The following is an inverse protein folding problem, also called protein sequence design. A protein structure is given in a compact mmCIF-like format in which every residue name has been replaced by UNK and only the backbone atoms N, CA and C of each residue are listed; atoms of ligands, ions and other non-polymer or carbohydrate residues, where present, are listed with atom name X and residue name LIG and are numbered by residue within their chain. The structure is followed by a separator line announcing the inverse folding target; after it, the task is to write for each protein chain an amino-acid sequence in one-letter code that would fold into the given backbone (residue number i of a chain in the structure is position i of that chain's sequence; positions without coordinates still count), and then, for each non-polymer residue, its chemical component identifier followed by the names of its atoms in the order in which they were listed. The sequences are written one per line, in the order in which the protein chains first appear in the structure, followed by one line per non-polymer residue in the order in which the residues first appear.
data_IF_806538010618
#
_entry.id   IF_806538010618
#
_cell.length_a   1.000
_cell.length_b   1.000
_cell.length_c   1.000
_cell.angle_alpha   90.00
_cell.angle_beta   90.00
_cell.angle_gamma   90.00
#
_symmetry.space_group_name_H-M   'P 1'
#
loop_
_entity.id
_entity.type
_entity.pdbx_description
1 polymer ?
#
# COMPACT_ATOMS: atom_id res chain seq x y z
N UNK A 1 13.02 -11.06 -17.06
CA UNK A 1 13.98 -11.56 -16.16
C UNK A 1 13.57 -12.48 -14.88
N UNK A 2 14.43 -13.55 -15.12
CA UNK A 2 13.61 -15.03 -14.47
C UNK A 2 15.06 -15.41 -13.32
N UNK A 3 15.75 -14.65 -12.82
CA UNK A 3 16.38 -14.75 -11.92
C UNK A 3 15.83 -14.85 -10.50
N UNK A 4 16.11 -15.43 -9.46
CA UNK A 4 15.60 -15.37 -8.24
C UNK A 4 16.74 -14.26 -7.39
N UNK A 5 15.91 -13.15 -6.49
CA UNK A 5 16.68 -12.51 -5.58
C UNK A 5 17.35 -12.95 -4.87
N UNK A 6 19.03 -12.50 -4.82
CA UNK A 6 19.72 -13.47 -3.36
C UNK A 6 19.48 -13.08 -2.33
N UNK A 7 20.02 -13.92 -1.56
CA UNK A 7 19.86 -13.24 0.11
C UNK A 7 20.49 -12.03 0.53
N UNK A 8 21.84 -11.48 -0.11
CA UNK A 8 22.92 -10.73 -0.39
C UNK A 8 21.87 -8.66 -0.74
N UNK A 9 21.12 -9.52 -2.11
CA UNK A 9 20.23 -8.21 -2.44
C UNK A 9 19.06 -8.35 -1.35
N UNK A 10 18.29 -9.33 -0.89
CA UNK A 10 17.38 -9.22 0.04
C UNK A 10 17.66 -8.08 1.23
N UNK A 11 18.80 -8.74 1.66
CA UNK A 11 19.21 -7.85 2.93
C UNK A 11 19.73 -6.64 2.96
N UNK A 12 19.57 -6.35 1.87
CA UNK A 12 19.76 -4.68 1.26
C UNK A 12 18.16 -3.76 1.86
N UNK A 13 17.67 -4.71 1.36
CA UNK A 13 16.13 -4.15 1.36
C UNK A 13 14.95 -4.32 2.73
N UNK A 14 16.00 -4.98 3.87
CA UNK A 14 15.63 -5.31 5.09
C UNK A 14 14.98 -6.99 5.37
N UNK A 15 14.91 -7.59 4.67
CA UNK A 15 14.82 -8.99 4.30
C UNK A 15 15.78 -10.06 4.83
N UNK A 16 15.53 -11.04 5.61
CA UNK A 16 16.77 -12.23 5.70
C UNK A 16 16.72 -13.30 4.87
N UNK A 17 16.07 -13.69 4.52
CA UNK A 17 15.69 -14.52 3.31
C UNK A 17 14.49 -14.47 2.25
N UNK A 18 14.28 -14.86 1.32
CA UNK A 18 13.17 -14.92 0.75
C UNK A 18 11.56 -15.97 0.89
N UNK A 19 11.74 -16.37 2.24
CA UNK A 19 10.59 -16.76 3.14
C UNK A 19 9.80 -15.72 3.75
N UNK A 20 10.82 -14.74 4.16
CA UNK A 20 10.38 -13.58 4.86
C UNK A 20 9.46 -12.72 4.11
N UNK A 21 9.76 -12.77 2.80
CA UNK A 21 8.84 -12.33 1.55
C UNK A 21 7.74 -13.33 1.26
N UNK A 22 8.05 -14.55 1.50
CA UNK A 22 6.50 -15.41 0.81
C UNK A 22 5.51 -15.39 1.94
N UNK A 23 6.13 -14.54 3.18
CA UNK A 23 5.02 -15.03 4.30
C UNK A 23 3.67 -13.70 4.17
N UNK A 24 3.88 -13.35 2.83
CA UNK A 24 2.62 -11.84 2.46
C UNK A 24 1.57 -12.71 1.54
N UNK A 25 0.69 -11.97 1.05
CA UNK A 25 -0.26 -12.69 -0.19
C UNK A 25 0.63 -12.37 -1.24
N UNK A 26 -0.16 -13.20 -1.99
CA UNK A 26 0.36 -13.18 -3.53
C UNK A 26 0.27 -11.40 -4.20
N UNK A 27 -0.19 -10.97 -4.27
CA UNK A 27 -0.32 -9.66 -4.70
C UNK A 27 0.79 -8.71 -3.80
N UNK A 28 0.51 -8.72 -2.69
CA UNK A 28 2.06 -8.13 -1.95
C UNK A 28 3.67 -8.25 -2.28
N UNK A 29 3.75 -9.70 -2.13
CA UNK A 29 4.57 -10.44 -3.03
C UNK A 29 4.79 -10.20 -4.19
N UNK A 30 4.28 -10.24 -4.60
CA UNK A 30 4.38 -9.75 -6.59
C UNK A 30 4.69 -8.29 -6.34
N UNK A 31 4.49 -7.23 -5.99
CA UNK A 31 4.74 -6.05 -5.48
C UNK A 31 6.27 -5.67 -5.33
N UNK A 32 6.18 -6.64 -4.20
CA UNK A 32 8.02 -6.58 -3.37
C UNK A 32 8.76 -7.05 -4.48
N UNK A 33 8.87 -8.58 -4.83
CA UNK A 33 9.57 -8.40 -5.43
C UNK A 33 10.29 -7.79 -7.01
N UNK A 34 9.30 -7.08 -7.49
CA UNK A 34 9.03 -6.70 -8.96
C UNK A 34 9.46 -5.49 -8.39
N UNK A 35 9.29 -4.63 -7.38
CA UNK A 35 9.88 -3.17 -6.97
C UNK A 35 11.48 -3.30 -6.73
N UNK A 36 11.74 -4.65 -6.12
CA UNK A 36 13.75 -5.23 -5.62
C UNK A 36 14.19 -5.16 -6.94
N UNK A 37 13.53 -6.07 -7.88
CA UNK A 37 14.10 -6.73 -9.35
C UNK A 37 14.53 -5.06 -9.64
N UNK A 38 13.41 -4.07 -9.99
CA UNK A 38 13.30 -2.97 -10.76
C UNK A 38 14.28 -2.22 -10.19
N UNK A 39 14.62 -2.03 -8.89
CA UNK A 39 15.36 -1.27 -8.35
C UNK A 39 16.85 -1.48 -8.39
N UNK A 40 17.13 -3.00 -8.17
CA UNK A 40 18.73 -3.34 -8.62
C UNK A 40 18.74 -2.98 -10.22
N UNK A 41 18.24 -2.98 -10.93
CA UNK A 41 17.76 -3.06 -12.34
C UNK A 41 18.06 -1.53 -12.64
N UNK A 42 17.23 -0.58 -12.59
CA UNK A 42 17.94 0.30 -12.16
C UNK A 42 19.14 1.26 -11.85
N UNK A 43 19.63 0.79 -10.44
CA UNK A 43 20.66 1.14 -9.88
C UNK A 43 22.03 1.33 -10.39
N UNK A 44 21.92 -0.11 -11.26
CA UNK A 44 23.00 -0.82 -12.40
C UNK A 44 23.09 0.06 -13.35
N UNK A 45 21.95 0.52 -14.22
CA UNK A 45 21.82 1.77 -15.64
C UNK A 45 22.39 2.57 -15.02
N UNK A 46 22.11 3.02 -13.99
CA UNK A 46 22.02 4.34 -13.87
C UNK A 46 23.67 4.98 -13.24
N UNK A 47 24.12 3.38 -12.39
CA UNK A 47 25.74 3.47 -11.64
C UNK A 47 26.42 3.53 -13.26
N UNK A 48 26.27 2.90 -14.30
CA UNK A 48 26.97 2.67 -15.71
C UNK A 48 27.15 4.05 -16.81
N UNK A 49 25.71 4.77 -16.33
CA UNK A 49 25.75 6.20 -17.22
C UNK A 49 26.36 7.01 -15.93
N UNK A 50 27.00 6.72 -14.92
CA UNK A 50 27.36 8.17 -13.84
C UNK A 50 26.20 8.99 -13.70
N UNK A 51 24.70 8.72 -13.56
CA UNK A 51 23.81 9.40 -13.14
C UNK A 51 23.29 9.53 -11.71
N UNK A 52 22.67 10.01 -11.14
CA UNK A 52 22.20 9.51 -10.11
C UNK A 52 20.81 9.00 -10.36
N UNK A 53 20.13 8.48 -9.12
CA UNK A 53 19.10 6.89 -9.26
C UNK A 53 17.55 7.76 -9.24
N UNK A 54 16.85 7.37 -10.28
CA UNK A 54 15.57 7.76 -10.32
C UNK A 54 14.53 6.66 -10.26
N UNK A 55 14.04 6.59 -8.80
CA UNK A 55 13.69 5.63 -8.09
C UNK A 55 12.12 5.36 -7.78
N UNK A 56 11.30 6.32 -8.45
CA UNK A 56 10.20 6.30 -8.48
C UNK A 56 8.94 5.42 -9.00
N UNK A 57 9.56 5.09 -10.01
CA UNK A 57 8.60 3.71 -10.43
C UNK A 57 8.23 2.73 -9.79
N UNK A 58 9.91 2.18 -8.89
CA UNK A 58 9.95 1.19 -7.62
C UNK A 58 9.12 1.76 -6.20
N UNK A 59 8.78 3.26 -6.22
CA UNK A 59 8.49 3.87 -4.96
C UNK A 59 6.59 3.65 -5.21
N UNK A 60 6.17 3.30 -6.36
CA UNK A 60 5.33 2.76 -6.78
C UNK A 60 4.59 1.77 -6.15
N UNK A 61 5.78 0.33 -6.81
CA UNK A 61 5.33 -1.18 -6.42
C UNK A 61 5.25 -1.06 -4.68
N UNK A 62 6.54 -0.26 -3.82
CA UNK A 62 6.66 -0.40 -2.79
C UNK A 62 5.29 0.00 -2.03
N UNK A 63 4.58 1.22 -2.17
CA UNK A 63 3.41 2.01 -1.74
C UNK A 63 2.38 1.06 -2.01
N UNK A 64 2.16 0.21 -3.47
CA UNK A 64 1.08 -0.69 -3.22
C UNK A 64 1.17 -1.98 -2.18
N UNK A 65 2.21 -2.41 -2.30
CA UNK A 65 2.69 -3.48 -1.34
C UNK A 65 2.30 -3.04 0.25
N UNK A 66 2.47 -1.95 0.48
CA UNK A 66 2.19 -0.84 2.56
C UNK A 66 0.44 -1.29 2.12
N UNK A 67 -0.10 -0.57 1.05
CA UNK A 67 -1.53 -0.28 1.02
C UNK A 67 -1.79 -2.03 0.80
N UNK A 68 -1.91 -2.55 0.25
CA UNK A 68 -2.27 -4.14 0.07
C UNK A 68 -2.35 -4.55 1.59
N UNK A 69 -1.18 -4.28 2.14
CA UNK A 69 -0.65 -5.21 3.65
C UNK A 69 -2.09 -4.16 4.34
N UNK A 70 -1.98 -2.94 4.79
CA UNK A 70 -2.61 -2.31 5.22
C UNK A 70 -4.34 -2.49 4.96
N UNK A 71 -4.66 -2.69 4.01
CA UNK A 71 -6.16 -3.51 3.69
C UNK A 71 -6.49 -4.75 3.84
N UNK A 72 -5.18 -5.62 4.05
CA UNK A 72 -5.29 -7.18 4.66
C UNK A 72 -5.23 -7.05 6.09
N UNK A 73 -4.72 -6.06 6.73
CA UNK A 73 -4.68 -6.10 8.28
C UNK A 73 -5.86 -5.10 9.19
N UNK A 74 -6.42 -4.49 7.90
CA UNK A 74 -7.27 -3.47 8.79
C UNK A 74 -8.92 -3.03 8.62
N UNK A 75 -8.63 -3.31 7.22
CA UNK A 75 -10.47 -3.10 6.91
C UNK A 75 -11.19 -3.79 7.14
N UNK A 76 -10.83 -5.20 7.79
CA UNK A 76 -12.52 -5.70 8.26
C UNK A 76 -12.58 -5.80 9.71
N UNK A 77 -11.40 -4.99 10.72
CA UNK A 77 -11.49 -4.42 11.59
C UNK A 77 -12.42 -3.36 11.85
N UNK A 78 -12.03 -2.62 10.87
CA UNK A 78 -12.65 -1.36 10.43
C UNK A 78 -14.27 -0.81 10.13
N UNK A 79 -14.44 -2.14 9.57
CA UNK A 79 -15.81 -2.28 9.09
C UNK A 79 -16.36 -2.94 10.17
N UNK A 80 -16.06 -4.29 11.06
CA UNK A 80 -16.52 -4.22 12.47
C UNK A 80 -16.90 -3.26 12.97
N UNK A 81 -15.73 -2.48 14.10
CA UNK A 81 -15.66 -1.09 15.12
C UNK A 81 -16.66 0.11 14.28
N UNK A 82 -16.39 0.51 13.12
CA UNK A 82 -17.39 1.55 12.29
C UNK A 82 -17.84 1.30 11.92
N UNK A 83 -19.15 0.65 11.56
CA UNK A 83 -19.67 0.39 10.36
C UNK A 83 -20.40 1.57 9.63
N UNK A 84 -20.51 2.16 10.32
CA UNK A 84 -22.26 3.44 10.21
C UNK A 84 -21.23 4.72 9.64
N UNK A 85 -19.87 4.67 9.64
CA UNK A 85 -18.79 5.46 9.50
C UNK A 85 -18.68 6.31 8.18
N UNK A 86 -19.14 7.58 7.62
CA UNK A 86 -19.38 7.66 6.55
C UNK A 86 -17.88 8.19 5.82
N UNK A 87 -18.15 7.49 4.55
CA UNK A 87 -16.51 7.45 4.29
C UNK A 87 -16.48 9.29 3.00
N UNK A 88 -15.75 9.61 4.15
CA UNK A 88 -15.26 11.03 3.64
C UNK A 88 -14.36 11.39 1.71
N UNK A 89 -14.61 11.80 1.22
CA UNK A 89 -13.57 12.11 0.19
C UNK A 89 -13.38 11.45 -1.26
N UNK A 90 -15.25 10.95 -1.25
CA UNK A 90 -15.23 9.86 -2.43
C UNK A 90 -15.62 10.71 -3.29
N UNK A 91 -15.40 10.78 -4.49
CA UNK A 91 -15.60 11.47 -5.95
C UNK A 91 -17.01 11.67 -6.53
N UNK A 92 -17.57 12.64 -6.92
CA UNK A 92 -18.90 13.27 -7.14
C UNK A 92 -19.15 12.28 -8.23
N UNK A 93 -18.46 11.58 -8.73
CA UNK A 93 -19.11 10.19 -9.49
C UNK A 93 -18.86 8.85 -8.98
N UNK A 94 -18.50 8.79 -7.74
CA UNK A 94 -18.92 7.33 -7.26
C UNK A 94 -20.36 7.59 -6.24
N UNK A 95 -20.95 9.05 -6.81
CA UNK A 95 -22.53 9.42 -5.65
C UNK A 95 -23.51 9.32 -6.64
N UNK A 96 -23.15 8.47 -7.51
CA UNK A 96 -24.52 8.75 -8.92
C UNK A 96 -25.89 8.03 -8.22
N UNK A 97 -26.16 7.72 -7.40
CA UNK A 97 -27.42 6.91 -6.98
C UNK A 97 -27.61 7.71 -5.61
N UNK A 98 -27.04 8.90 -5.33
CA UNK A 98 -27.57 9.52 -3.95
C UNK A 98 -27.52 8.63 -2.57
N UNK A 99 -26.42 7.88 -2.66
CA UNK A 99 -26.35 6.99 -1.71
C UNK A 99 -25.25 6.96 -0.99
N UNK A 100 -25.70 7.49 0.26
CA UNK A 100 -24.17 8.01 1.39
C UNK A 100 -23.45 6.82 1.56
N UNK A 101 -22.23 6.48 0.91
CA UNK A 101 -21.21 5.47 1.37
C UNK A 101 -21.24 5.20 2.67
N UNK A 102 -21.38 4.15 3.46
CA UNK A 102 -20.64 3.69 4.61
C UNK A 102 -19.72 2.91 4.52
N UNK A 103 -18.68 2.64 5.65
CA UNK A 103 -17.60 1.89 6.30
C UNK A 103 -17.64 0.96 5.65
N UNK A 104 -18.99 -0.08 6.37
CA UNK A 104 -19.62 -1.44 5.63
C UNK A 104 -19.82 -1.86 4.69
N UNK A 105 -19.99 -0.98 3.52
CA UNK A 105 -20.46 -1.18 2.28
C UNK A 105 -19.11 -0.79 1.27
N UNK A 106 -18.28 -0.25 1.58
CA UNK A 106 -17.09 0.27 0.92
C UNK A 106 -16.00 -0.83 0.41
N UNK A 107 -16.06 -1.25 -0.76
CA UNK A 107 -15.10 -1.84 -1.54
C UNK A 107 -13.59 -2.02 -0.79
N UNK A 108 -12.71 -2.59 -0.76
CA UNK A 108 -11.21 -2.72 -0.21
C UNK A 108 -10.75 -1.37 -1.02
N UNK A 109 -10.94 -1.25 -2.05
CA UNK A 109 -9.95 -0.91 -3.27
C UNK A 109 -10.36 0.85 -2.73
N UNK A 110 -11.10 1.18 -1.82
CA UNK A 110 -11.74 2.42 -1.37
C UNK A 110 -10.07 3.15 -0.57
N UNK A 111 -9.85 1.99 0.08
CA UNK A 111 -9.05 2.64 0.78
C UNK A 111 -7.39 2.24 0.81
N UNK A 112 -7.10 3.41 -0.02
CA UNK A 112 -5.60 4.37 -0.20
C UNK A 112 -5.07 4.19 0.78
N UNK A 113 -3.89 4.87 0.95
CA UNK A 113 -3.08 4.85 1.77
C UNK A 113 -3.70 6.32 2.78
N UNK A 114 -3.99 7.31 1.85
CA UNK A 114 -4.40 8.76 2.16
C UNK A 114 -5.77 8.57 2.42
N UNK A 115 -6.49 7.72 2.48
CA UNK A 115 -7.89 7.20 3.57
C UNK A 115 -7.43 7.49 4.95
N UNK A 116 -6.32 6.55 5.48
CA UNK A 116 -6.12 6.42 6.96
C UNK A 116 -5.90 7.42 7.72
N UNK A 117 -5.07 8.15 7.35
CA UNK A 117 -4.60 10.03 8.06
C UNK A 117 -6.46 10.70 7.92
N UNK A 118 -6.81 10.26 7.36
CA UNK A 118 -8.26 11.46 7.33
C UNK A 118 -8.91 10.92 8.37
N UNK A 119 -9.41 9.31 8.22
CA UNK A 119 -10.01 9.13 9.36
C UNK A 119 -9.46 9.13 10.71
N UNK A 120 -8.12 8.93 10.47
CA UNK A 120 -7.49 9.08 12.15
C UNK A 120 -7.88 10.25 12.62
N UNK A 121 -7.51 11.41 11.85
CA UNK A 121 -7.82 13.22 12.02
C UNK A 121 -9.46 13.12 12.55
N UNK A 122 -10.44 13.21 11.77
CA UNK A 122 -11.74 13.31 11.96
C UNK A 122 -12.25 12.52 13.19
N UNK A 123 -11.37 11.32 13.49
CA UNK A 123 -12.24 10.29 14.45
C UNK A 123 -11.34 11.11 15.55
N UNK A 124 -10.50 11.91 16.08
CA UNK A 124 -9.49 12.41 16.87
C UNK A 124 -10.36 13.99 16.87
N UNK A 125 -11.13 14.63 15.98
CA UNK A 125 -11.68 15.63 16.79
C UNK A 125 -13.03 15.52 16.93
N UNK A 126 -13.46 14.31 16.65
CA UNK A 126 -14.84 13.95 17.13
C UNK A 126 -14.74 13.87 18.42
N UNK A 127 -13.64 13.31 18.66
CA UNK A 127 -13.22 12.80 20.52
C UNK A 127 -12.94 13.54 21.44
N UNK A 128 -12.66 15.04 20.50
CA UNK A 128 -12.26 16.18 21.10
C UNK A 128 -13.39 16.82 21.81
N UNK A 129 -14.44 17.33 20.79
CA UNK A 129 -15.51 17.29 21.02
C UNK A 129 -16.75 16.69 21.61
N UNK A 130 -16.62 16.00 21.51
CA UNK A 130 -17.51 15.29 22.66
C UNK A 130 -16.85 15.10 24.40
#
# INVERSE_FOLDING_TARGET
MSRELTSQELSRFGFDSMEDVKKFSAEIRSNLIWGMKLYLLLENAYKQANAEIDASCCGILFCKAIEVQMQECFVDALKYHFPEYRMPGLPATAVQDKKILHLKDANTEVFTLGWYPTFIQKRKRNLVRS
#
